data_IF_214677119922
#
_entry.id   IF_214677119922
#
_cell.length_a   1.000
_cell.length_b   1.000
_cell.length_c   1.000
_cell.angle_alpha   90.00
_cell.angle_beta   90.00
_cell.angle_gamma   90.00
#
_symmetry.space_group_name_H-M   'P 1'
#
loop_
_entity.id
_entity.type
_entity.pdbx_description
1 polymer ?
#
# COMPACT_ATOMS: atom_id res chain seq x y z
N UNK A 1 -29.06 71.37 -15.97
CA UNK A 1 -30.26 70.71 -16.22
C UNK A 1 -29.82 69.70 -15.44
N UNK A 2 -31.02 68.76 -14.76
CA UNK A 2 -30.27 67.80 -13.62
C UNK A 2 -30.41 66.33 -14.34
N UNK A 3 -29.25 66.29 -13.57
CA UNK A 3 -28.38 64.62 -14.14
C UNK A 3 -29.94 63.63 -13.73
N UNK A 4 -30.01 62.53 -14.26
CA UNK A 4 -31.33 61.51 -14.10
C UNK A 4 -30.04 60.18 -13.32
N UNK A 5 -30.84 60.05 -12.30
CA UNK A 5 -30.09 58.94 -11.49
C UNK A 5 -31.11 57.60 -11.62
N UNK A 6 -30.17 56.40 -11.90
CA UNK A 6 -30.73 55.11 -12.32
C UNK A 6 -31.47 54.61 -11.23
N UNK A 7 -32.85 54.21 -11.29
CA UNK A 7 -33.67 53.28 -10.49
C UNK A 7 -33.62 52.38 -10.56
N UNK A 8 -33.02 51.38 -9.39
CA UNK A 8 -32.84 49.93 -8.97
C UNK A 8 -34.18 49.27 -9.40
N UNK A 9 -34.27 48.27 -10.96
CA UNK A 9 -35.34 47.19 -10.74
C UNK A 9 -34.51 45.74 -9.99
N UNK A 10 -35.62 45.66 -8.78
CA UNK A 10 -35.44 44.39 -8.05
C UNK A 10 -36.46 43.40 -8.92
N UNK A 11 -36.05 42.43 -9.25
CA UNK A 11 -36.44 41.38 -10.20
C UNK A 11 -36.25 40.08 -9.16
N UNK A 12 -37.30 40.27 -8.82
CA UNK A 12 -37.38 38.74 -7.92
C UNK A 12 -37.38 37.50 -8.75
N UNK A 13 -36.70 36.81 -8.14
CA UNK A 13 -36.97 34.90 -8.51
C UNK A 13 -38.00 34.49 -8.49
N UNK A 14 -39.16 33.65 -9.16
CA UNK A 14 -39.99 33.03 -9.32
C UNK A 14 -39.17 31.80 -9.22
N UNK A 15 -39.52 31.05 -8.13
CA UNK A 15 -39.45 29.36 -8.39
C UNK A 15 -40.37 28.71 -9.16
N UNK A 16 -40.45 28.02 -9.87
CA UNK A 16 -41.49 27.58 -11.04
C UNK A 16 -41.02 25.68 -10.18
N UNK A 17 -42.03 25.36 -9.63
CA UNK A 17 -41.87 24.09 -9.23
C UNK A 17 -42.43 22.97 -10.95
N UNK A 18 -41.79 22.38 -11.32
CA UNK A 18 -42.45 21.26 -12.28
C UNK A 18 -42.26 19.98 -12.00
N UNK A 19 -44.17 19.61 -11.95
CA UNK A 19 -44.28 18.39 -11.81
C UNK A 19 -43.82 17.28 -12.98
N UNK A 20 -43.61 16.05 -12.23
CA UNK A 20 -42.58 14.80 -12.42
C UNK A 20 -43.04 14.30 -14.15
N UNK A 21 -42.34 14.57 -14.82
CA UNK A 21 -42.64 13.94 -16.28
C UNK A 21 -42.15 12.52 -16.11
N UNK A 22 -42.52 11.56 -15.19
CA UNK A 22 -42.57 10.67 -15.25
C UNK A 22 -43.70 9.42 -16.11
N UNK A 23 -43.83 9.48 -17.38
CA UNK A 23 -44.68 9.31 -18.43
C UNK A 23 -44.22 9.15 -19.32
N UNK A 24 -42.62 9.00 -19.89
CA UNK A 24 -42.84 9.07 -21.75
C UNK A 24 -41.07 7.25 -21.35
N UNK A 25 -41.04 6.49 -19.98
CA UNK A 25 -40.17 5.54 -20.32
C UNK A 25 -40.92 4.15 -21.86
N UNK A 26 -40.23 4.87 -22.97
CA UNK A 26 -41.06 4.11 -24.14
C UNK A 26 -40.06 2.96 -24.04
N UNK A 27 -40.12 1.56 -24.14
CA UNK A 27 -39.79 0.41 -23.86
C UNK A 27 -38.84 0.16 -25.15
N UNK A 28 -37.46 1.05 -25.36
CA UNK A 28 -36.66 0.20 -26.31
C UNK A 28 -35.63 -0.70 -25.45
N UNK A 29 -35.42 -1.45 -26.32
CA UNK A 29 -34.65 -2.85 -26.00
C UNK A 29 -33.28 -2.10 -26.50
N UNK A 30 -32.30 -1.65 -24.90
CA UNK A 30 -31.03 -1.17 -25.37
C UNK A 30 -30.87 -2.77 -26.08
N UNK A 31 -29.72 -2.38 -27.27
CA UNK A 31 -28.55 -3.26 -27.65
C UNK A 31 -27.30 -3.76 -26.79
N UNK A 32 -27.57 -5.24 -26.38
CA UNK A 32 -26.59 -5.53 -25.39
C UNK A 32 -25.81 -5.81 -26.16
N UNK A 33 -24.15 -4.54 -25.89
CA UNK A 33 -22.83 -4.46 -26.06
C UNK A 33 -22.06 -5.22 -25.23
N UNK A 34 -21.78 -6.41 -25.97
CA UNK A 34 -21.30 -6.87 -24.91
C UNK A 34 -20.24 -6.58 -24.66
N UNK A 35 -19.18 -6.62 -23.10
CA UNK A 35 -18.41 -5.57 -22.28
C UNK A 35 -17.03 -6.28 -23.37
N UNK A 36 -17.00 -5.04 -23.94
CA UNK A 36 -15.09 -5.06 -24.72
C UNK A 36 -14.39 -5.63 -23.35
N UNK A 37 -13.39 -6.65 -23.69
CA UNK A 37 -12.52 -7.54 -22.75
C UNK A 37 -11.57 -6.46 -22.17
N UNK A 38 -11.61 -6.22 -21.06
CA UNK A 38 -10.78 -5.29 -20.27
C UNK A 38 -9.01 -5.69 -20.44
N UNK A 39 -8.16 -4.62 -20.81
CA UNK A 39 -7.12 -4.91 -20.50
C UNK A 39 -6.45 -5.27 -19.67
N UNK A 40 -6.36 -6.52 -19.79
CA UNK A 40 -5.46 -7.17 -18.12
C UNK A 40 -4.49 -6.00 -17.44
N UNK A 41 -4.81 -5.13 -16.53
CA UNK A 41 -4.12 -4.39 -15.68
C UNK A 41 -3.08 -4.57 -15.24
N UNK A 42 -2.11 -4.75 -16.02
CA UNK A 42 -0.49 -5.19 -15.38
C UNK A 42 -0.36 -4.63 -14.50
N UNK A 43 -0.71 -4.11 -13.40
CA UNK A 43 -0.37 -3.36 -12.50
C UNK A 43 1.35 -3.40 -11.47
N UNK A 44 2.14 -3.96 -11.83
CA UNK A 44 3.29 -3.25 -11.02
C UNK A 44 3.45 -2.99 -9.56
N UNK A 45 3.66 -3.70 -8.59
CA UNK A 45 3.71 -3.24 -7.15
C UNK A 45 5.15 -2.75 -7.39
N UNK A 46 5.74 -1.26 -7.04
CA UNK A 46 6.66 -0.55 -6.83
C UNK A 46 6.76 -0.41 -5.09
N UNK A 47 7.80 -0.36 -4.78
CA UNK A 47 8.07 -0.88 -3.20
C UNK A 47 8.47 1.14 -3.03
N UNK A 48 8.11 1.52 -2.23
CA UNK A 48 8.88 3.06 -1.89
C UNK A 48 9.94 2.72 -0.80
N UNK A 49 10.87 3.76 -0.63
CA UNK A 49 11.91 3.85 0.19
C UNK A 49 11.69 3.78 1.89
N UNK A 50 12.71 2.97 2.43
CA UNK A 50 12.21 2.86 3.72
C UNK A 50 11.26 1.41 4.84
N UNK A 51 11.10 0.58 4.10
CA UNK A 51 10.83 -0.66 4.55
C UNK A 51 12.12 -1.60 4.83
N UNK A 52 12.17 -2.24 5.97
CA UNK A 52 13.46 -3.00 6.79
C UNK A 52 13.27 -4.52 6.14
N UNK A 53 11.92 -5.08 6.51
CA UNK A 53 11.60 -6.39 6.33
C UNK A 53 10.98 -6.46 4.49
N UNK A 54 12.03 -6.73 3.48
CA UNK A 54 11.24 -6.99 2.36
C UNK A 54 10.38 -7.88 1.90
N UNK A 55 10.10 -8.76 2.89
CA UNK A 55 9.50 -9.30 2.75
C UNK A 55 8.88 -10.97 3.14
N UNK A 56 9.67 -11.29 4.45
CA UNK A 56 9.55 -12.62 5.21
C UNK A 56 8.26 -12.36 5.54
N UNK A 57 7.56 -13.70 6.20
CA UNK A 57 6.51 -13.50 7.00
C UNK A 57 4.90 -12.39 6.98
N UNK A 58 4.91 -12.18 5.36
CA UNK A 58 3.96 -11.50 5.14
C UNK A 58 2.64 -11.85 5.69
N UNK A 59 2.32 -13.05 6.15
CA UNK A 59 0.70 -13.30 6.24
C UNK A 59 0.75 -13.58 7.04
N UNK A 60 1.62 -12.94 8.42
CA UNK A 60 1.26 -12.41 10.01
C UNK A 60 1.65 -11.15 10.06
N UNK A 61 0.97 -10.42 10.97
CA UNK A 61 0.44 -9.02 11.65
C UNK A 61 2.04 -9.09 12.28
N UNK A 62 2.84 -9.63 12.77
CA UNK A 62 4.23 -9.85 13.27
C UNK A 62 4.89 -11.04 13.24
N UNK A 63 6.16 -10.49 12.64
CA UNK A 63 7.10 -12.21 12.29
C UNK A 63 7.71 -12.29 13.50
N UNK A 64 7.58 -13.37 14.30
CA UNK A 64 8.25 -13.46 15.41
C UNK A 64 9.32 -15.18 15.22
N UNK A 65 10.36 -14.73 15.05
CA UNK A 65 10.71 -16.39 15.64
C UNK A 65 11.38 -17.37 16.80
N UNK A 66 10.59 -17.76 17.36
CA UNK A 66 10.85 -18.72 18.36
C UNK A 66 12.38 -19.25 18.48
N UNK A 67 13.15 -18.63 19.77
CA UNK A 67 15.01 -19.23 19.69
C UNK A 67 14.74 -20.66 20.86
N UNK A 68 14.79 -21.98 20.26
CA UNK A 68 15.37 -23.32 20.99
C UNK A 68 16.37 -22.70 21.25
N UNK A 69 17.00 -23.04 22.90
CA UNK A 69 18.44 -22.63 23.11
C UNK A 69 18.99 -23.95 22.05
N UNK A 70 19.85 -23.28 21.95
CA UNK A 70 21.54 -24.25 20.88
C UNK A 70 21.26 -25.64 22.30
N UNK A 71 20.91 -26.77 21.61
CA UNK A 71 20.61 -28.05 22.78
C UNK A 71 22.45 -28.81 22.51
N UNK A 72 23.36 -28.25 21.18
CA UNK A 72 24.14 -29.12 20.33
C UNK A 72 25.68 -28.72 21.27
N UNK A 73 26.87 -29.28 21.40
CA UNK A 73 28.13 -28.56 21.77
C UNK A 73 28.51 -27.35 20.56
N UNK A 74 28.08 -27.48 19.61
CA UNK A 74 28.80 -26.70 18.42
C UNK A 74 28.38 -25.19 18.65
N UNK A 75 29.32 -24.51 18.02
CA UNK A 75 29.28 -22.76 17.88
C UNK A 75 27.64 -22.66 18.18
N UNK A 76 27.59 -21.51 18.44
CA UNK A 76 26.04 -21.17 18.38
C UNK A 76 26.07 -20.31 16.85
N UNK A 77 24.79 -20.67 16.51
CA UNK A 77 24.41 -20.25 14.82
C UNK A 77 23.98 -18.78 15.30
N UNK A 78 24.62 -17.74 13.99
CA UNK A 78 24.47 -16.27 14.10
C UNK A 78 22.94 -16.17 13.18
N UNK A 79 22.28 -15.53 14.33
CA UNK A 79 20.93 -14.84 13.98
C UNK A 79 20.19 -13.85 12.93
N UNK A 80 19.67 -13.96 12.12
CA UNK A 80 19.70 -12.90 11.05
C UNK A 80 18.67 -11.39 11.62
N UNK A 81 19.32 -9.90 11.40
CA UNK A 81 18.78 -8.66 11.80
C UNK A 81 18.17 -7.92 11.08
N UNK A 82 18.55 -8.30 9.37
CA UNK A 82 19.03 -7.30 8.20
C UNK A 82 17.91 -7.86 7.50
N UNK A 83 16.99 -8.88 8.04
CA UNK A 83 15.99 -9.47 7.15
C UNK A 83 16.00 -9.48 5.34
N UNK A 84 17.57 -9.59 5.01
CA UNK A 84 17.80 -9.99 3.56
C UNK A 84 18.24 -11.43 3.77
N UNK A 85 18.60 -12.30 4.84
CA UNK A 85 19.15 -13.90 4.50
C UNK A 85 18.22 -14.49 4.03
N UNK A 86 18.77 -15.32 2.85
CA UNK A 86 17.79 -16.51 2.70
C UNK A 86 17.79 -17.48 2.91
N UNK A 87 18.43 -17.65 4.75
CA UNK A 87 17.88 -19.16 4.91
C UNK A 87 17.54 -18.04 6.38
N UNK A 88 16.54 -17.05 6.52
CA UNK A 88 15.56 -16.62 7.25
C UNK A 88 15.39 -17.65 8.62
N UNK A 89 15.75 -17.70 9.51
CA UNK A 89 16.16 -16.94 10.93
C UNK A 89 17.67 -16.78 10.96
N UNK A 90 18.06 -17.73 10.14
CA UNK A 90 19.63 -17.73 10.54
C UNK A 90 20.45 -16.50 9.42
N UNK A 91 21.66 -16.25 9.81
CA UNK A 91 22.45 -15.38 9.00
C UNK A 91 23.36 -16.10 8.03
N UNK A 92 23.41 -15.76 6.52
CA UNK A 92 23.89 -16.38 5.50
C UNK A 92 24.68 -15.02 5.02
N UNK A 93 25.33 -14.06 5.72
CA UNK A 93 26.20 -12.86 5.50
C UNK A 93 25.62 -12.03 4.53
N UNK A 94 23.85 -11.93 4.32
CA UNK A 94 23.40 -10.65 3.67
C UNK A 94 23.66 -9.61 3.86
N UNK A 95 23.90 -9.21 5.45
CA UNK A 95 23.88 -7.99 5.84
C UNK A 95 25.15 -7.03 5.41
N UNK A 96 26.25 -7.76 4.80
CA UNK A 96 27.32 -6.98 4.09
C UNK A 96 27.20 -6.39 2.99
N UNK A 97 25.89 -7.26 2.05
CA UNK A 97 25.99 -6.44 0.74
C UNK A 97 24.90 -5.24 1.25
N UNK A 98 24.17 -5.09 2.24
CA UNK A 98 22.91 -4.57 2.37
C UNK A 98 23.85 -3.08 3.00
N UNK A 99 24.89 -3.19 4.10
CA UNK A 99 25.10 -2.61 4.83
C UNK A 99 26.04 -1.95 3.71
N UNK A 100 26.64 -2.15 2.17
CA UNK A 100 27.22 -1.58 1.40
C UNK A 100 26.50 -0.65 0.39
N UNK A 101 25.25 -1.21 -0.17
CA UNK A 101 24.42 -0.59 -1.11
C UNK A 101 23.67 0.54 0.04
N UNK A 102 23.51 0.56 0.95
CA UNK A 102 22.43 1.17 2.04
C UNK A 102 23.37 2.25 2.64
N UNK A 103 24.59 1.92 3.26
CA UNK A 103 25.72 2.63 4.27
C UNK A 103 24.66 2.38 5.33
N UNK A 104 24.54 1.10 6.14
CA UNK A 104 23.96 0.69 7.13
C UNK A 104 25.30 -0.17 8.05
N UNK A 105 24.97 0.02 8.79
CA UNK A 105 25.93 -1.34 9.56
C UNK A 105 25.10 -2.53 10.66
N UNK A 106 24.28 -3.05 10.47
CA UNK A 106 23.72 -3.97 10.88
C UNK A 106 24.94 -5.42 10.70
N UNK A 107 24.26 -6.00 11.64
CA UNK A 107 25.22 -7.05 12.14
C UNK A 107 24.12 -8.37 12.81
N UNK A 108 24.59 -9.43 12.36
CA UNK A 108 23.77 -11.05 13.56
C UNK A 108 24.06 -10.98 14.84
N UNK A 109 23.02 -11.42 15.40
CA UNK A 109 22.94 -11.75 16.72
C UNK A 109 23.83 -13.26 17.00
N UNK A 110 24.80 -13.25 17.61
CA UNK A 110 25.19 -14.18 18.18
C UNK A 110 24.75 -14.77 19.37
N UNK A 111 24.30 -16.07 19.49
CA UNK A 111 23.54 -16.41 20.97
C UNK A 111 24.75 -16.81 21.70
N UNK A 112 25.25 -16.86 23.09
CA UNK A 112 25.94 -17.33 23.66
C UNK A 112 25.29 -18.13 25.17
N UNK A 113 25.47 -19.58 25.23
CA UNK A 113 24.75 -19.88 25.90
C UNK A 113 25.85 -19.09 27.73
N UNK A 114 25.00 -18.39 28.01
CA UNK A 114 25.73 -18.58 29.91
C UNK A 114 25.77 -19.09 30.51
N UNK A 115 26.96 -18.90 31.49
CA UNK A 115 27.72 -19.79 32.73
C UNK A 115 26.95 -19.99 33.88
#
# INVERSE_FOLDING_TARGET
MASPIPAASVIGARFSYAPSSETLRSNRPRPRTLPLPRPRDRRVAVRAEGWVNPGFGRTRTRSSTPSSSPSSPSPSPPYCRCWRSGTFPLCDGSHVKHNKATGDNVGPLLLKKGK
#
